data_IF_424232173602
#
_entry.id   IF_424232173602
#
_cell.length_a   1.000
_cell.length_b   1.000
_cell.length_c   1.000
_cell.angle_alpha   90.00
_cell.angle_beta   90.00
_cell.angle_gamma   90.00
#
_symmetry.space_group_name_H-M   'P 1'
#
loop_
_entity.id
_entity.type
_entity.pdbx_description
1 polymer ?
#
# COMPACT_ATOMS: atom_id res chain seq x y z
N UNK A 1 -5.08 27.69 -2.76
CA UNK A 1 -6.30 26.62 -3.09
C UNK A 1 -6.26 25.62 -2.60
N UNK A 2 -7.10 24.82 -3.12
CA UNK A 2 -7.19 23.29 -2.44
C UNK A 2 -6.03 22.39 -2.95
N UNK A 3 -5.65 22.84 -4.54
CA UNK A 3 -4.80 21.53 -4.64
C UNK A 3 -3.56 21.36 -3.98
N UNK A 4 -3.55 22.40 -3.33
CA UNK A 4 -2.11 22.76 -2.50
C UNK A 4 -2.06 21.89 -0.93
N UNK A 5 -3.30 21.36 -0.65
CA UNK A 5 -3.79 20.68 0.47
C UNK A 5 -3.25 19.45 0.33
N UNK A 6 -2.97 18.52 -0.89
CA UNK A 6 -2.91 17.58 -0.95
C UNK A 6 -1.15 17.34 -1.83
N UNK A 7 -0.36 17.00 -0.99
CA UNK A 7 1.05 16.94 -1.04
C UNK A 7 1.60 15.21 -1.04
N UNK A 8 1.15 14.64 -0.52
CA UNK A 8 1.35 12.98 -0.46
C UNK A 8 0.08 12.45 -0.53
N UNK A 9 0.63 10.66 -1.40
CA UNK A 9 -0.53 9.85 -1.55
C UNK A 9 -0.04 8.73 -1.98
N UNK A 10 -0.59 7.55 -0.53
CA UNK A 10 -0.01 6.34 -0.36
C UNK A 10 -1.03 5.45 -1.27
N UNK A 11 -0.40 4.97 -2.09
CA UNK A 11 -1.57 3.26 -2.96
C UNK A 11 -0.89 2.45 -2.09
N UNK A 12 -1.96 1.44 -1.72
CA UNK A 12 -2.00 0.47 -0.79
C UNK A 12 -2.19 -0.39 -1.87
N UNK A 13 -1.16 -1.34 -1.99
CA UNK A 13 -1.56 -2.85 -3.61
C UNK A 13 -1.17 -4.02 -2.47
N UNK A 14 -1.84 -4.68 -3.46
CA UNK A 14 -1.53 -6.70 -3.03
C UNK A 14 -1.44 -7.44 -3.93
N UNK A 15 -1.17 -7.30 -5.31
CA UNK A 15 -0.74 -8.22 -6.51
C UNK A 15 -2.31 -8.30 -6.74
N UNK A 16 -3.29 -7.69 -6.59
CA UNK A 16 -4.14 -8.05 -7.22
C UNK A 16 -4.49 -7.27 -8.63
N UNK A 17 -5.45 -7.60 -9.28
CA UNK A 17 -5.83 -6.91 -10.91
C UNK A 17 -6.11 -4.96 -10.09
N UNK A 18 -7.11 -5.66 -9.10
CA UNK A 18 -7.55 -3.64 -8.41
C UNK A 18 -6.80 -3.42 -7.95
N UNK A 19 -5.25 -3.85 -7.34
CA UNK A 19 -4.58 -2.97 -6.87
C UNK A 19 -3.89 -2.49 -7.99
N UNK A 20 -3.41 -3.52 -9.22
CA UNK A 20 -2.84 -3.07 -10.28
C UNK A 20 -3.34 -1.40 -11.00
N UNK A 21 -5.20 -1.49 -10.70
CA UNK A 21 -5.67 -0.23 -10.98
C UNK A 21 -5.60 0.76 -10.22
N UNK A 22 -5.45 0.37 -8.84
CA UNK A 22 -5.05 1.61 -7.54
C UNK A 22 -3.90 2.12 -8.31
N UNK A 23 -2.87 1.81 -8.12
CA UNK A 23 -1.37 2.18 -8.65
C UNK A 23 -1.40 2.92 -9.90
N UNK A 24 -2.32 2.72 -10.82
CA UNK A 24 -2.51 3.57 -12.38
C UNK A 24 -2.84 4.65 -11.89
N UNK A 25 -4.64 4.62 -10.76
CA UNK A 25 -4.59 5.79 -10.19
C UNK A 25 -4.23 7.04 -9.61
N UNK A 26 -3.32 6.59 -8.57
CA UNK A 26 -2.07 7.04 -7.84
C UNK A 26 -0.95 7.56 -8.98
N UNK A 27 -0.64 6.75 -9.83
CA UNK A 27 0.49 7.76 -10.71
C UNK A 27 0.02 8.79 -11.49
N UNK A 28 -0.99 8.41 -11.98
CA UNK A 28 -2.39 9.63 -12.65
C UNK A 28 -2.61 10.99 -12.54
N UNK A 29 -2.36 10.70 -10.78
CA UNK A 29 -3.44 11.75 -9.90
C UNK A 29 -1.54 12.12 -9.29
N UNK A 30 -0.46 11.49 -9.12
CA UNK A 30 0.71 12.10 -9.06
C UNK A 30 1.56 13.08 -10.04
N UNK A 31 1.08 12.39 -11.08
CA UNK A 31 1.38 13.18 -12.75
C UNK A 31 1.02 14.30 -12.62
N UNK A 32 -0.36 14.39 -12.64
CA UNK A 32 -1.04 15.81 -13.11
C UNK A 32 -1.11 16.94 -11.37
N UNK A 33 -1.13 16.61 -10.59
CA UNK A 33 -1.51 17.02 -9.35
C UNK A 33 0.34 17.39 -9.10
N UNK A 34 1.60 16.51 -8.84
CA UNK A 34 2.58 17.11 -8.31
C UNK A 34 2.67 16.57 -7.42
N UNK A 35 2.14 15.41 -6.77
CA UNK A 35 2.68 14.69 -5.76
C UNK A 35 3.61 13.94 -5.40
N UNK A 36 3.62 13.61 -3.77
CA UNK A 36 4.69 12.58 -3.41
C UNK A 36 4.24 11.53 -3.40
N UNK A 37 4.49 10.59 -3.99
CA UNK A 37 3.59 8.97 -4.01
C UNK A 37 4.53 8.02 -3.95
N UNK A 38 3.66 7.31 -2.45
CA UNK A 38 4.30 5.78 -1.75
C UNK A 38 3.61 4.59 -2.01
N UNK A 39 4.25 3.36 -2.45
CA UNK A 39 3.24 2.37 -2.63
C UNK A 39 3.65 1.83 -1.43
N UNK A 40 2.54 0.67 -0.69
CA UNK A 40 2.90 -0.24 0.20
C UNK A 40 2.47 -1.66 0.06
N UNK A 41 2.85 -2.40 0.02
CA UNK A 41 2.41 -3.76 0.14
C UNK A 41 2.62 -3.96 1.60
N UNK A 42 1.47 -5.01 2.29
CA UNK A 42 1.51 -5.69 3.67
C UNK A 42 1.20 -7.08 3.20
N UNK A 43 2.47 -7.34 4.16
CA UNK A 43 2.40 -8.92 4.60
C UNK A 43 1.73 -9.15 5.86
N UNK A 44 0.52 -9.90 5.37
CA UNK A 44 -0.66 -10.14 6.37
C UNK A 44 0.03 -11.19 7.18
N UNK A 45 0.90 -11.04 8.39
CA UNK A 45 1.88 -11.83 9.18
C UNK A 45 0.53 -11.65 10.24
N UNK A 46 -0.58 -11.24 10.35
CA UNK A 46 -1.68 -11.43 11.59
C UNK A 46 -2.24 -12.89 11.57
N UNK A 47 -2.70 -12.72 10.16
CA UNK A 47 -3.29 -13.52 9.61
C UNK A 47 -2.32 -15.34 10.03
N UNK A 48 -1.49 -14.92 9.25
CA UNK A 48 -0.35 -16.56 9.01
C UNK A 48 -0.33 -16.48 10.83
N UNK A 49 -0.18 -15.80 11.54
CA UNK A 49 -0.08 -15.80 13.02
C UNK A 49 -1.25 -16.59 13.80
N UNK A 50 -2.30 -16.24 13.33
CA UNK A 50 -4.10 -16.64 13.87
C UNK A 50 -3.82 -18.09 12.88
N UNK A 51 -3.21 -18.68 12.17
CA UNK A 51 -3.58 -19.95 11.55
C UNK A 51 -2.57 -20.67 12.01
N UNK A 52 -0.97 -20.29 12.37
CA UNK A 52 -0.20 -20.82 12.93
C UNK A 52 -0.78 -21.37 14.54
N UNK A 53 -1.32 -20.58 15.23
CA UNK A 53 -1.95 -20.73 16.23
C UNK A 53 -3.30 -21.61 16.75
N UNK A 54 -4.02 -21.67 15.73
CA UNK A 54 -5.00 -22.74 15.51
C UNK A 54 -4.48 -23.74 15.13
N UNK A 55 -3.38 -24.13 14.73
CA UNK A 55 -2.92 -25.26 14.09
C UNK A 55 -3.02 -25.88 12.91
N UNK A 56 -3.52 -24.62 12.12
CA UNK A 56 -3.89 -25.02 10.33
C UNK A 56 -2.39 -24.90 9.87
N UNK A 57 -1.49 -24.23 10.01
CA UNK A 57 -0.45 -24.00 9.93
C UNK A 57 0.86 -24.88 11.20
N UNK A 58 1.61 -25.28 10.91
CA UNK A 58 3.38 -25.77 11.29
C UNK A 58 4.19 -24.89 11.29
N UNK A 59 4.93 -24.56 12.32
CA UNK A 59 5.61 -23.30 12.51
C UNK A 59 6.75 -23.47 11.38
N UNK A 60 7.37 -24.25 10.57
CA UNK A 60 8.30 -24.03 9.27
C UNK A 60 7.04 -24.29 8.42
N UNK A 61 5.85 -24.02 7.80
CA UNK A 61 5.14 -23.92 6.69
C UNK A 61 5.06 -22.30 6.94
N UNK A 62 4.53 -21.92 8.24
CA UNK A 62 4.34 -20.53 8.45
C UNK A 62 5.41 -19.23 7.70
N UNK A 63 6.76 -20.02 8.56
CA UNK A 63 8.47 -18.99 8.14
C UNK A 63 8.04 -19.35 6.46
N UNK A 64 7.63 -20.28 5.61
CA UNK A 64 7.88 -20.34 3.89
C UNK A 64 6.93 -19.60 3.37
N UNK A 65 5.90 -19.46 4.17
CA UNK A 65 4.50 -18.68 3.83
C UNK A 65 4.86 -17.51 3.64
N UNK A 66 5.19 -16.54 4.75
CA UNK A 66 5.70 -15.56 4.78
C UNK A 66 7.04 -15.32 4.26
N UNK A 67 7.80 -15.99 3.75
CA UNK A 67 9.13 -15.81 2.99
C UNK A 67 8.48 -15.72 1.49
N UNK A 68 7.56 -16.50 1.51
CA UNK A 68 7.06 -16.35 -0.11
C UNK A 68 6.18 -15.14 -0.35
N UNK A 69 5.39 -14.33 0.96
CA UNK A 69 4.52 -13.53 0.59
C UNK A 69 5.33 -12.52 0.27
N UNK A 70 6.39 -12.03 0.91
CA UNK A 70 7.70 -11.10 1.18
C UNK A 70 8.26 -10.67 -0.20
N UNK A 71 8.34 -11.95 -0.51
CA UNK A 71 9.31 -11.98 -1.65
C UNK A 71 8.41 -11.26 -3.02
N UNK A 72 7.06 -12.12 -3.29
CA UNK A 72 6.33 -11.84 -4.10
C UNK A 72 5.71 -10.06 -4.03
N UNK A 73 5.80 -9.73 -2.54
CA UNK A 73 5.58 -8.44 -2.18
C UNK A 73 6.83 -7.43 -3.19
N UNK A 74 7.59 -7.49 -2.92
CA UNK A 74 9.16 -6.84 -3.16
C UNK A 74 8.99 -7.36 -4.40
N UNK A 75 8.51 -7.95 -5.48
CA UNK A 75 8.63 -8.04 -6.94
C UNK A 75 7.24 -6.95 -7.10
N UNK A 76 6.11 -7.36 -6.51
CA UNK A 76 5.16 -6.32 -6.69
C UNK A 76 5.65 -4.94 -6.61
N UNK A 77 6.02 -4.60 -5.62
CA UNK A 77 7.05 -3.01 -5.45
C UNK A 77 7.42 -2.75 -6.72
N UNK A 78 8.38 -3.39 -6.84
CA UNK A 78 9.38 -3.31 -8.15
C UNK A 78 8.40 -3.23 -9.39
N UNK A 79 7.63 -3.90 -9.33
CA UNK A 79 6.46 -4.03 -10.93
C UNK A 79 6.52 -2.60 -10.80
N UNK A 80 5.41 -2.13 -9.79
CA UNK A 80 4.58 -0.23 -9.73
C UNK A 80 5.66 0.50 -9.77
N UNK A 81 6.28 0.50 -9.37
CA UNK A 81 7.48 1.16 -9.04
C UNK A 81 8.03 1.51 -10.75
N UNK A 82 8.46 0.95 -11.35
CA UNK A 82 8.69 0.64 -12.85
C UNK A 82 7.95 1.22 -13.52
N UNK A 83 6.12 0.45 -13.31
CA UNK A 83 5.31 1.67 -14.03
C UNK A 83 5.33 3.05 -13.91
N UNK A 84 4.99 3.67 -12.58
CA UNK A 84 5.70 4.82 -11.80
C UNK A 84 6.86 5.63 -13.00
N UNK A 85 7.98 4.84 -13.10
CA UNK A 85 9.10 5.34 -13.62
C UNK A 85 8.86 5.39 -15.45
N UNK A 86 8.09 4.81 -15.84
CA UNK A 86 7.97 4.83 -17.29
C UNK A 86 6.87 5.90 -17.71
N UNK A 87 6.33 6.47 -16.55
CA UNK A 87 5.52 7.68 -17.07
C UNK A 87 6.37 8.87 -16.07
N UNK A 88 7.81 9.08 -15.87
CA UNK A 88 8.51 9.88 -15.45
C UNK A 88 8.51 10.26 -13.94
N UNK A 89 8.07 9.50 -13.13
CA UNK A 89 7.92 9.61 -11.67
C UNK A 89 9.10 8.64 -11.11
N UNK A 90 9.33 9.24 -9.62
CA UNK A 90 10.19 9.07 -9.15
C UNK A 90 9.34 8.81 -7.85
N UNK A 91 9.42 7.18 -7.42
CA UNK A 91 8.55 6.97 -6.53
C UNK A 91 9.04 6.27 -5.42
N UNK A 92 8.09 6.10 -4.15
CA UNK A 92 9.05 5.07 -3.37
C UNK A 92 7.88 3.59 -3.04
N UNK A 93 8.42 2.77 -2.76
CA UNK A 93 8.07 1.88 -1.65
C UNK A 93 8.25 1.46 -0.64
N UNK A 94 7.69 0.52 0.16
CA UNK A 94 7.45 -0.19 1.13
C UNK A 94 6.71 -1.34 1.58
N UNK A 95 7.73 -2.28 1.73
CA UNK A 95 6.94 -3.90 2.35
C UNK A 95 6.68 -3.23 4.07
N UNK A 96 5.24 -3.87 4.67
CA UNK A 96 5.24 -4.01 5.54
C UNK A 96 4.87 -5.19 6.35
N UNK A 97 5.13 -5.73 7.72
CA UNK A 97 4.25 -6.69 7.82
C UNK A 97 3.59 -6.82 9.04
N UNK A 98 2.14 -7.24 9.16
CA UNK A 98 1.42 -6.88 10.54
C UNK A 98 -0.17 -7.24 10.10
N UNK A 99 -1.02 -6.67 10.64
CA UNK A 99 -2.23 -6.59 10.36
C UNK A 99 -2.58 -5.14 8.91
N UNK A 100 -3.05 -5.85 8.05
CA UNK A 100 -3.02 -5.61 6.81
C UNK A 100 -3.92 -4.21 6.91
N UNK A 101 -4.77 -3.63 7.41
CA UNK A 101 -5.53 -2.03 7.70
C UNK A 101 -4.58 -1.73 8.65
N UNK A 102 -4.10 -1.82 9.88
CA UNK A 102 -3.22 -1.14 10.97
C UNK A 102 -1.83 -0.64 9.89
N UNK A 103 -0.77 -1.55 9.24
CA UNK A 103 -0.41 -1.12 8.82
C UNK A 103 -0.10 -0.20 7.65
N UNK A 104 -1.47 -0.07 6.68
CA UNK A 104 -1.80 0.64 5.43
C UNK A 104 -2.30 1.92 6.66
N UNK A 105 -3.13 1.87 7.57
CA UNK A 105 -2.95 3.56 8.78
C UNK A 105 -1.86 4.07 8.84
N UNK A 106 -1.58 3.16 9.47
CA UNK A 106 0.11 3.43 10.26
C UNK A 106 1.18 4.07 8.97
N UNK A 107 1.25 3.30 7.77
CA UNK A 107 2.33 3.83 6.48
C UNK A 107 1.46 5.82 5.99
N UNK A 108 0.06 5.76 6.33
CA UNK A 108 -0.68 6.72 6.15
C UNK A 108 -0.33 8.44 6.83
N UNK A 109 -0.09 7.71 8.18
CA UNK A 109 0.22 8.55 9.55
C UNK A 109 1.35 8.71 9.20
N UNK A 110 2.75 8.36 9.06
CA UNK A 110 4.10 8.16 9.21
C UNK A 110 4.36 9.22 7.26
N UNK A 111 3.93 8.81 6.67
CA UNK A 111 3.75 9.83 5.34
C UNK A 111 3.20 11.06 5.55
N UNK A 112 1.95 11.47 6.18
CA UNK A 112 1.06 12.20 6.60
C UNK A 112 0.41 12.88 5.07
N UNK A 113 0.07 11.49 4.96
CA UNK A 113 -0.53 11.19 3.30
C UNK A 113 -1.68 11.95 3.67
N UNK A 114 -2.64 12.71 2.29
CA UNK A 114 -3.86 13.36 2.60
C UNK A 114 -4.64 12.51 1.77
N UNK A 115 -4.41 11.49 0.74
CA UNK A 115 -5.33 10.61 -0.19
C UNK A 115 -4.45 9.10 0.35
N UNK A 116 -5.32 8.08 0.33
CA UNK A 116 -5.04 6.98 0.08
C UNK A 116 -5.92 6.12 -0.85
N UNK A 117 -5.67 5.56 -1.33
CA UNK A 117 -6.04 4.80 -2.67
C UNK A 117 -5.17 3.28 -2.28
N UNK A 118 -6.81 2.60 -2.56
CA UNK A 118 -6.84 1.02 -2.27
C UNK A 118 -7.56 -0.36 -3.39
N UNK A 119 -6.71 -0.72 -3.58
CA UNK A 119 -7.37 -1.98 -4.33
C UNK A 119 -7.76 -2.75 -3.93
N UNK A 120 -8.99 -3.72 -4.24
CA UNK A 120 -9.69 -4.87 -3.54
C UNK A 120 -10.41 -5.30 -4.66
N UNK A 121 -11.12 -6.07 -4.54
CA UNK A 121 -12.01 -7.63 -4.91
C UNK A 121 -13.48 -6.66 -5.44
N UNK A 122 -14.01 -5.34 -5.47
CA UNK A 122 -14.41 -5.22 -5.88
C UNK A 122 -14.35 -3.65 -6.44
N UNK A 123 -13.04 -3.52 -6.79
CA UNK A 123 -12.57 -2.63 -7.38
C UNK A 123 -11.78 -1.52 -6.70
N UNK A 124 -11.57 -0.14 -7.33
CA UNK A 124 -10.48 0.77 -6.69
C UNK A 124 -11.56 1.85 -5.18
N UNK A 125 -10.75 1.85 -4.34
CA UNK A 125 -11.56 2.83 -3.73
C UNK A 125 -10.15 4.43 -3.11
N UNK A 126 -10.64 5.02 -3.12
CA UNK A 126 -9.88 6.40 -2.42
C UNK A 126 -10.69 6.90 -1.19
N UNK A 127 -9.51 7.26 -0.66
CA UNK A 127 -9.98 8.09 1.04
C UNK A 127 -9.12 8.70 1.10
N UNK A 128 -9.67 10.25 1.39
CA UNK A 128 -9.23 11.49 1.92
C UNK A 128 -8.99 11.80 3.42
N UNK A 129 -7.64 12.53 3.73
CA UNK A 129 -7.51 12.55 5.13
C UNK A 129 -7.27 14.18 5.18
N UNK A 130 -7.79 14.91 6.45
CA UNK A 130 -7.11 16.10 6.82
C UNK A 130 -6.59 16.24 7.65
N UNK A 131 -5.09 16.38 8.41
CA UNK A 131 -4.34 16.33 8.92
C UNK A 131 -4.08 17.47 10.32
N UNK A 132 -5.18 18.67 9.60
CA UNK A 132 -5.14 19.93 10.18
C UNK A 132 -6.37 20.01 11.38
N UNK A 133 -7.08 18.73 11.65
CA UNK A 133 -8.43 18.68 12.16
C UNK A 133 -8.21 17.35 12.98
N UNK A 134 -6.98 17.22 13.48
CA UNK A 134 -6.46 15.81 13.98
C UNK A 134 -6.47 15.63 15.28
N UNK A 135 -6.71 16.65 16.04
CA UNK A 135 -6.45 17.21 17.51
C UNK A 135 -7.96 17.24 17.85
N UNK A 136 -9.13 17.28 17.17
CA UNK A 136 -10.37 17.03 17.67
C UNK A 136 -10.72 15.57 18.18
#
# INVERSE_FOLDING_TARGET
MSISLVKNIVVAVNGSQSSIHAAMYGIILTKQLKLNLKFVYVVDTATIKRLTMGHFLVADESEMYEKSLTSDGEKYIDYVIELAEAKGLKTKGEIRKGSVCLEVVNCVKETEAELLILGGEKGVSAKSYSWENTDN
#
